data_IF_385936698866
#
_entry.id   IF_385936698866
#
_cell.length_a   1.000
_cell.length_b   1.000
_cell.length_c   1.000
_cell.angle_alpha   90.00
_cell.angle_beta   90.00
_cell.angle_gamma   90.00
#
_symmetry.space_group_name_H-M   'P 1'
#
loop_
_entity.id
_entity.type
_entity.pdbx_description
1 polymer ?
#
# COMPACT_ATOMS: atom_id res chain seq x y z
N UNK A 1 -28.03 -19.69 -10.46
CA UNK A 1 -28.19 -18.47 -11.06
C UNK A 1 -28.05 -19.53 -12.65
N UNK A 2 -28.91 -19.10 -13.22
CA UNK A 2 -29.31 -19.60 -14.82
C UNK A 2 -28.02 -18.92 -15.35
N UNK A 3 -27.62 -19.59 -16.80
CA UNK A 3 -26.61 -18.99 -17.64
C UNK A 3 -27.49 -17.85 -18.27
N UNK A 4 -28.08 -17.54 -18.81
CA UNK A 4 -28.76 -16.99 -18.86
C UNK A 4 -29.71 -15.59 -17.95
N UNK A 5 -29.57 -15.99 -16.80
CA UNK A 5 -29.36 -14.80 -15.80
C UNK A 5 -27.84 -14.46 -15.36
N UNK A 6 -26.71 -14.88 -15.93
CA UNK A 6 -25.83 -14.18 -15.78
C UNK A 6 -25.56 -13.40 -17.08
N UNK A 7 -25.88 -13.99 -18.07
CA UNK A 7 -25.47 -12.87 -19.49
C UNK A 7 -26.87 -11.53 -18.56
N UNK A 8 -27.79 -11.65 -18.06
CA UNK A 8 -28.58 -10.59 -18.32
C UNK A 8 -27.91 -9.54 -17.35
N UNK A 9 -27.43 -10.28 -15.61
CA UNK A 9 -27.22 -9.35 -15.11
C UNK A 9 -25.42 -8.70 -15.66
N UNK A 10 -24.69 -9.38 -16.11
CA UNK A 10 -23.42 -8.89 -16.76
C UNK A 10 -23.69 -8.48 -17.89
N UNK A 11 -25.22 -7.94 -18.47
CA UNK A 11 -25.08 -7.12 -19.80
C UNK A 11 -24.51 -7.55 -21.31
N UNK A 12 -24.02 -8.83 -21.37
CA UNK A 12 -22.85 -9.71 -22.17
C UNK A 12 -24.06 -10.55 -23.15
N UNK A 13 -23.51 -10.89 -24.10
CA UNK A 13 -23.97 -12.09 -24.96
C UNK A 13 -23.21 -13.31 -24.78
N UNK A 14 -23.24 -14.45 -25.29
CA UNK A 14 -22.62 -15.88 -25.55
C UNK A 14 -21.63 -15.69 -26.48
N UNK A 15 -21.81 -14.21 -27.69
CA UNK A 15 -20.37 -14.01 -28.19
C UNK A 15 -19.53 -13.33 -27.21
N UNK A 16 -19.68 -12.80 -26.43
CA UNK A 16 -19.25 -11.71 -25.15
C UNK A 16 -19.53 -10.06 -25.72
N UNK A 17 -18.30 -9.62 -25.31
CA UNK A 17 -18.77 -7.74 -25.26
C UNK A 17 -18.39 -7.26 -26.48
N UNK A 18 -18.93 -6.23 -26.98
CA UNK A 18 -18.36 -5.52 -28.54
C UNK A 18 -17.04 -4.46 -27.81
N UNK A 19 -16.22 -4.28 -28.85
CA UNK A 19 -15.09 -3.38 -28.29
C UNK A 19 -14.83 -1.95 -27.77
N UNK A 20 -16.02 -1.56 -28.07
CA UNK A 20 -16.59 -0.06 -27.46
C UNK A 20 -16.86 -0.38 -25.67
N UNK A 21 -17.82 -1.68 -25.73
CA UNK A 21 -18.51 -1.74 -24.32
C UNK A 21 -17.45 -2.20 -23.48
N UNK A 22 -15.75 -2.93 -24.12
CA UNK A 22 -15.34 -3.56 -23.32
C UNK A 22 -14.08 -2.20 -23.19
N UNK A 23 -14.16 -1.74 -23.90
CA UNK A 23 -13.54 -0.06 -23.56
C UNK A 23 -13.62 0.82 -22.19
N UNK A 24 -15.13 1.24 -22.49
CA UNK A 24 -15.88 1.55 -21.80
C UNK A 24 -16.14 1.18 -19.99
N UNK A 25 -15.76 -0.04 -20.16
CA UNK A 25 -15.80 -1.15 -18.85
C UNK A 25 -14.12 -0.56 -18.46
N UNK A 26 -13.21 -1.11 -18.75
CA UNK A 26 -11.80 -0.70 -18.60
C UNK A 26 -11.91 1.08 -18.16
N UNK A 27 -12.81 2.02 -18.61
CA UNK A 27 -12.50 3.03 -18.05
C UNK A 27 -12.78 3.13 -17.08
N UNK A 28 -14.04 2.42 -16.83
CA UNK A 28 -15.09 2.37 -15.02
C UNK A 28 -14.48 1.80 -14.04
N UNK A 29 -13.82 0.63 -14.51
CA UNK A 29 -13.55 -0.28 -13.51
C UNK A 29 -11.82 -0.29 -12.96
N UNK A 30 -11.06 -0.15 -14.45
CA UNK A 30 -9.81 0.11 -14.25
C UNK A 30 -9.36 -1.92 -14.85
N UNK A 31 -8.48 -2.00 -15.19
CA UNK A 31 -7.54 -3.73 -15.52
C UNK A 31 -8.15 -4.42 -14.41
N UNK A 32 -8.14 -5.47 -14.35
CA UNK A 32 -8.22 -6.41 -13.62
C UNK A 32 -6.96 -6.87 -12.73
N UNK A 33 -6.13 -6.32 -12.80
CA UNK A 33 -4.80 -6.24 -11.39
C UNK A 33 -4.66 -5.93 -10.23
N UNK A 34 -3.89 -6.99 -9.82
CA UNK A 34 -3.35 -6.39 -8.11
C UNK A 34 -2.99 -5.36 -8.04
N UNK A 35 -3.72 -4.34 -7.25
CA UNK A 35 -2.35 -3.02 -7.07
C UNK A 35 -1.65 -3.48 -6.66
N UNK A 36 -0.03 -3.23 -7.17
CA UNK A 36 1.23 -3.12 -6.47
C UNK A 36 0.98 -2.29 -5.72
N UNK A 37 1.50 -2.55 -3.76
CA UNK A 37 1.71 -1.56 -3.07
C UNK A 37 2.91 -1.33 -2.81
N UNK A 38 2.96 0.73 -3.30
CA UNK A 38 4.62 1.05 -3.82
C UNK A 38 5.13 0.64 -2.55
N UNK A 39 6.14 0.15 -2.57
CA UNK A 39 7.22 -0.55 -2.02
C UNK A 39 7.87 0.61 -1.43
N UNK A 40 8.17 0.70 -0.05
CA UNK A 40 8.25 1.80 0.86
C UNK A 40 9.86 1.88 0.00
N UNK A 41 10.59 2.94 0.19
CA UNK A 41 11.61 3.29 -0.26
C UNK A 41 12.49 2.94 1.02
N UNK A 42 14.10 1.92 1.02
CA UNK A 42 15.04 1.99 1.71
C UNK A 42 15.03 2.76 2.92
N UNK A 43 15.18 4.33 2.44
CA UNK A 43 15.54 5.22 3.24
C UNK A 43 14.36 5.61 4.56
N UNK A 44 13.32 5.07 3.58
CA UNK A 44 11.64 5.76 4.67
C UNK A 44 11.94 4.71 5.88
N UNK A 45 12.11 2.96 5.21
CA UNK A 45 12.14 2.00 5.98
C UNK A 45 13.00 2.44 7.38
N UNK A 46 14.21 3.27 6.89
CA UNK A 46 15.47 3.41 7.66
C UNK A 46 15.20 4.16 9.24
N UNK A 47 14.46 5.57 8.37
CA UNK A 47 13.93 7.00 9.47
C UNK A 47 12.60 6.10 10.35
N UNK A 48 11.83 5.29 9.78
CA UNK A 48 10.44 4.93 10.71
C UNK A 48 11.33 3.71 12.12
N UNK A 49 12.30 3.25 11.59
CA UNK A 49 12.83 2.54 12.97
C UNK A 49 13.41 3.47 14.13
N UNK A 50 13.43 4.75 13.52
CA UNK A 50 13.74 5.84 15.29
C UNK A 50 12.78 5.83 15.63
N UNK A 51 11.10 5.68 14.85
CA UNK A 51 9.89 5.88 15.64
C UNK A 51 10.08 5.25 16.82
N UNK A 52 10.76 3.96 16.91
CA UNK A 52 10.50 2.57 17.78
C UNK A 52 10.82 3.47 18.98
N UNK A 53 9.83 2.95 20.17
CA UNK A 53 10.03 3.84 21.76
C UNK A 53 11.29 3.10 22.02
N UNK A 54 11.66 2.01 21.91
CA UNK A 54 12.96 1.28 22.95
C UNK A 54 14.34 2.14 21.96
N UNK A 55 14.07 2.16 20.45
CA UNK A 55 15.25 3.06 19.98
C UNK A 55 15.20 4.55 20.96
N UNK A 56 13.87 5.23 21.00
CA UNK A 56 14.23 6.54 21.20
C UNK A 56 14.14 6.79 23.39
N UNK A 57 14.22 5.80 23.63
CA UNK A 57 14.98 5.22 24.90
C UNK A 57 16.21 5.45 25.02
N UNK A 58 16.76 4.64 24.21
CA UNK A 58 18.19 4.32 23.70
C UNK A 58 18.91 5.75 23.76
N UNK A 59 18.08 6.71 22.41
CA UNK A 59 18.76 7.84 22.13
C UNK A 59 18.90 8.93 23.73
N UNK A 60 18.20 8.84 24.27
CA UNK A 60 17.50 10.06 25.64
C UNK A 60 18.62 9.51 26.50
N UNK A 61 19.10 7.92 27.15
CA UNK A 61 19.88 7.36 27.62
C UNK A 61 21.44 7.84 27.06
N UNK A 62 21.33 7.77 25.73
CA UNK A 62 22.96 8.21 25.30
C UNK A 62 23.07 9.89 25.43
N UNK A 63 22.36 10.16 25.04
CA UNK A 63 22.20 11.69 25.42
C UNK A 63 22.46 12.09 26.89
N UNK A 64 21.71 11.70 27.72
CA UNK A 64 22.02 11.82 29.16
C UNK A 64 23.32 11.94 29.90
N UNK A 65 23.92 10.17 29.22
CA UNK A 65 25.22 9.85 29.46
C UNK A 65 26.05 10.67 29.39
N UNK A 66 25.97 11.56 27.95
CA UNK A 66 27.13 12.73 27.35
C UNK A 66 27.29 13.38 28.07
N UNK A 67 25.91 14.10 28.32
CA UNK A 67 25.60 15.04 29.40
C UNK A 67 26.17 14.95 30.95
N UNK A 68 26.16 13.94 31.54
CA UNK A 68 26.41 13.61 32.17
C UNK A 68 28.04 13.14 32.07
N UNK A 69 28.50 12.74 31.46
CA UNK A 69 29.92 12.61 30.87
C UNK A 69 30.83 13.54 31.05
N UNK A 70 30.40 14.72 30.89
CA UNK A 70 30.89 15.77 30.34
C UNK A 70 30.55 16.45 31.72
N UNK A 71 29.76 16.75 32.76
CA UNK A 71 29.64 16.99 33.83
C UNK A 71 30.36 17.20 34.78
N UNK A 72 30.96 15.67 34.57
CA UNK A 72 31.58 15.15 36.44
C UNK A 72 33.13 15.16 35.76
N UNK A 73 33.43 15.71 34.80
CA UNK A 73 35.04 15.66 35.07
C UNK A 73 35.21 17.40 34.86
#
# INVERSE_FOLDING_TARGET
>A
MTVEEVLRKLKTSPRGLSEEEAKKRLEIYGFNELREELKKSPLIIFLNQFKNLLVIILIIATCLSIFLGELID
#
